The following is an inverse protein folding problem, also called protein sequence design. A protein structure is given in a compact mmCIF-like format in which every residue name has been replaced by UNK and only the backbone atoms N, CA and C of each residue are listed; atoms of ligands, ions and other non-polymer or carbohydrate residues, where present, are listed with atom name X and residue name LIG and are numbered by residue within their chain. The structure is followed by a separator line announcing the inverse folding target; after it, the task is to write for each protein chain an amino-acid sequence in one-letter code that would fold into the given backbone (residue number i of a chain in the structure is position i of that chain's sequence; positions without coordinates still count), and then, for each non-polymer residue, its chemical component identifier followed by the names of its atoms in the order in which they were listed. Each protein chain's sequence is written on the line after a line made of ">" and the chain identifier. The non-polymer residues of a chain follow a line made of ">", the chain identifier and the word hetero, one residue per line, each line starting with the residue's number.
data_IF_618793047306
#
_entry.id   IF_618793047306
#
_cell.length_a   1.000
_cell.length_b   1.000
_cell.length_c   1.000
_cell.angle_alpha   90.00
_cell.angle_beta   90.00
_cell.angle_gamma   90.00
#
_symmetry.space_group_name_H-M   'P 1'
#
loop_
_entity.id
_entity.type
_entity.pdbx_description
1 polymer ?
#
# COMPACT_ATOMS: atom_id res chain seq x y z
N UNK A 1 11.51 -25.33 5.17
CA UNK A 1 11.38 -23.81 4.94
C UNK A 1 10.32 -23.23 5.47
N UNK A 2 10.36 -22.54 6.14
CA UNK A 2 9.51 -21.64 6.71
C UNK A 2 8.64 -20.72 5.57
N UNK A 3 7.47 -20.79 6.48
CA UNK A 3 6.23 -20.04 5.98
C UNK A 3 6.62 -18.48 4.88
N UNK A 4 7.25 -17.91 6.04
CA UNK A 4 8.22 -16.46 5.40
C UNK A 4 9.19 -17.17 4.16
N UNK A 5 10.25 -17.38 4.37
CA UNK A 5 11.24 -18.18 3.10
C UNK A 5 10.43 -18.48 1.57
N UNK A 6 9.37 -19.01 2.06
CA UNK A 6 8.49 -19.35 0.90
C UNK A 6 7.77 -18.14 0.22
N UNK A 7 7.23 -17.44 1.09
CA UNK A 7 6.25 -15.67 0.71
C UNK A 7 7.65 -15.03 -0.10
N UNK A 8 8.84 -14.96 0.67
CA UNK A 8 9.63 -14.00 0.04
C UNK A 8 10.50 -14.52 -1.46
N UNK A 9 10.36 -16.03 -1.49
CA UNK A 9 10.88 -16.21 -2.83
C UNK A 9 9.72 -16.09 -3.92
N UNK A 10 8.23 -16.53 -3.48
CA UNK A 10 7.15 -16.09 -3.98
C UNK A 10 6.88 -15.20 -4.73
N UNK A 11 7.21 -13.76 -3.96
CA UNK A 11 7.29 -12.75 -4.24
C UNK A 11 8.36 -11.78 -4.98
N UNK A 12 9.31 -12.35 -4.67
CA UNK A 12 10.43 -12.18 -5.40
C UNK A 12 10.91 -11.38 -6.66
N UNK A 13 9.67 -11.51 -7.67
CA UNK A 13 9.52 -11.36 -8.80
C UNK A 13 9.28 -9.83 -8.85
N UNK A 14 8.13 -10.24 -8.47
CA UNK A 14 7.42 -9.27 -8.45
C UNK A 14 7.71 -7.52 -7.37
N UNK A 15 8.87 -7.70 -6.05
CA UNK A 15 9.26 -7.00 -5.80
C UNK A 15 10.28 -6.42 -6.41
N UNK A 16 11.42 -6.97 -7.45
CA UNK A 16 12.38 -6.92 -8.27
C UNK A 16 11.98 -5.54 -9.62
N UNK A 17 10.47 -6.52 -9.89
CA UNK A 17 9.40 -5.84 -11.07
C UNK A 17 9.42 -4.00 -10.02
N UNK A 18 8.83 -4.34 -9.06
CA UNK A 18 8.65 -2.75 -8.34
C UNK A 18 9.87 -1.93 -8.25
N UNK A 19 11.03 -2.49 -8.13
CA UNK A 19 12.06 -1.60 -7.57
C UNK A 19 12.89 -1.08 -9.38
N UNK A 20 12.40 -1.85 -9.94
CA UNK A 20 12.82 -1.55 -11.59
C UNK A 20 12.25 -0.38 -12.34
N UNK A 21 11.43 -0.18 -11.47
CA UNK A 21 10.00 0.74 -12.18
C UNK A 21 11.27 2.08 -12.26
N UNK A 22 10.91 2.86 -13.50
CA UNK A 22 11.82 4.17 -13.66
C UNK A 22 11.25 5.71 -13.07
N UNK A 23 10.22 5.36 -12.20
CA UNK A 23 10.20 6.18 -11.09
C UNK A 23 10.74 6.12 -10.02
N UNK A 24 11.13 5.05 -9.16
CA UNK A 24 11.99 4.25 -8.40
C UNK A 24 13.37 4.56 -8.35
N UNK A 25 13.75 4.35 -9.92
CA UNK A 25 14.88 4.68 -10.57
C UNK A 25 15.56 5.81 -10.24
N UNK A 26 14.74 6.87 -10.82
CA UNK A 26 14.58 7.77 -10.66
C UNK A 26 14.88 9.17 -9.64
N UNK A 27 13.82 8.27 -8.74
CA UNK A 27 13.78 8.63 -7.32
C UNK A 27 15.22 8.32 -6.63
N UNK A 28 15.42 7.22 -6.42
CA UNK A 28 17.33 7.18 -6.24
C UNK A 28 18.61 8.04 -6.38
N UNK A 29 18.25 7.99 -7.86
CA UNK A 29 18.92 9.18 -8.46
C UNK A 29 19.06 10.39 -8.14
N UNK A 30 18.07 10.68 -7.56
CA UNK A 30 17.55 12.72 -6.97
C UNK A 30 17.14 13.10 -8.62
N UNK A 31 17.19 12.08 -9.85
CA UNK A 31 16.63 12.86 -10.94
C UNK A 31 14.98 12.78 -11.00
N UNK A 32 14.65 13.48 -10.35
CA UNK A 32 12.78 13.57 -10.46
C UNK A 32 12.94 14.79 -9.87
N UNK A 33 11.87 15.68 -10.94
CA UNK A 33 11.02 16.90 -10.70
C UNK A 33 10.31 16.87 -9.58
N UNK A 34 10.02 18.01 -9.14
CA UNK A 34 8.79 18.18 -7.63
C UNK A 34 7.67 18.19 -8.60
N UNK A 35 7.11 18.37 -9.67
CA UNK A 35 5.96 18.32 -10.69
C UNK A 35 5.54 16.27 -10.24
N UNK A 36 6.54 15.76 -11.14
CA UNK A 36 6.55 14.34 -11.00
C UNK A 36 6.40 13.29 -9.39
N UNK A 37 6.99 14.49 -8.70
CA UNK A 37 6.96 13.62 -7.40
C UNK A 37 5.84 13.90 -6.41
N UNK A 38 5.06 15.00 -6.88
CA UNK A 38 3.81 15.06 -6.40
C UNK A 38 2.79 14.30 -7.47
N UNK A 39 2.67 14.09 -8.51
CA UNK A 39 2.28 13.12 -9.04
C UNK A 39 2.07 11.89 -8.60
N UNK A 40 3.07 11.56 -8.02
CA UNK A 40 3.65 10.06 -7.44
C UNK A 40 3.18 10.02 -5.86
N UNK A 41 2.82 11.43 -5.50
CA UNK A 41 2.70 11.09 -3.81
C UNK A 41 1.28 11.31 -3.91
N UNK A 42 0.51 11.58 -5.27
CA UNK A 42 -1.13 11.91 -4.97
C UNK A 42 -1.52 10.38 -5.31
N UNK A 43 -0.96 9.09 -6.18
CA UNK A 43 -1.42 8.20 -6.52
C UNK A 43 -0.76 7.14 -5.03
N UNK A 44 0.12 7.36 -4.60
CA UNK A 44 0.51 7.01 -3.10
C UNK A 44 -0.70 7.26 -2.30
N UNK A 45 -0.85 8.11 -2.16
CA UNK A 45 -2.45 8.54 -1.22
C UNK A 45 -3.45 8.29 -1.97
N UNK A 46 -3.92 7.75 -2.77
CA UNK A 46 -4.92 6.98 -3.27
C UNK A 46 -5.01 5.54 -2.60
N UNK A 47 -4.03 5.13 -2.61
CA UNK A 47 -3.79 3.71 -2.39
C UNK A 47 -3.55 3.47 -0.82
N UNK A 48 -3.27 4.20 -0.42
CA UNK A 48 -2.44 4.45 1.24
C UNK A 48 -3.56 4.63 2.21
N UNK A 49 -4.36 5.35 1.55
CA UNK A 49 -6.42 5.72 2.23
C UNK A 49 -6.74 4.64 2.79
N UNK A 50 -6.23 3.53 2.30
CA UNK A 50 -7.65 2.03 1.73
C UNK A 50 -6.58 1.13 2.89
N UNK A 51 -5.19 1.79 3.48
CA UNK A 51 -4.67 0.30 4.46
C UNK A 51 -5.20 0.51 5.27
N UNK A 52 -5.67 1.00 6.37
CA UNK A 52 -6.21 0.67 7.70
C UNK A 52 -7.91 0.14 7.29
N UNK A 53 -8.79 0.57 6.38
CA UNK A 53 -10.05 -0.45 5.71
C UNK A 53 -9.58 -1.34 5.24
N UNK A 54 -8.77 -2.38 4.74
CA UNK A 54 -8.28 -2.80 4.35
C UNK A 54 -7.87 -4.05 5.11
N UNK A 55 -7.06 -3.35 6.55
CA UNK A 55 -7.02 -4.31 7.53
C UNK A 55 -7.89 -4.63 8.25
N UNK A 56 -9.07 -3.75 8.59
CA UNK A 56 -10.24 -3.89 9.19
C UNK A 56 -10.75 -5.27 8.18
N UNK A 57 -11.02 -4.59 7.22
CA UNK A 57 -12.09 -5.58 6.48
C UNK A 57 -10.96 -7.26 6.76
N UNK A 58 -9.83 -7.13 6.19
CA UNK A 58 -9.10 -8.74 6.44
C UNK A 58 -9.12 -9.01 8.23
N UNK A 59 -9.19 -8.26 8.96
CA UNK A 59 -9.51 -8.89 10.42
C UNK A 59 -10.71 -9.49 10.75
N UNK A 60 -11.94 -9.12 9.85
CA UNK A 60 -13.24 -8.76 10.25
C UNK A 60 -14.03 -9.89 9.71
N UNK A 61 -12.94 -10.53 8.17
CA UNK A 61 -12.98 -11.65 7.93
C UNK A 61 -12.57 -13.06 7.79
N UNK A 62 -11.87 -12.89 9.44
CA UNK A 62 -10.77 -14.16 9.43
C UNK A 62 -11.69 -14.91 10.61
N UNK A 63 -11.93 -16.15 10.58
CA UNK A 63 -12.22 -17.08 11.44
C UNK A 63 -11.25 -17.02 12.92
N UNK A 64 -11.93 -17.63 14.16
CA UNK A 64 -11.55 -17.53 15.35
C UNK A 64 -10.27 -18.77 15.24
N UNK A 65 -9.98 -18.89 14.61
CA UNK A 65 -8.77 -19.72 14.26
C UNK A 65 -7.55 -18.91 14.23
N UNK A 66 -7.78 -17.86 13.62
CA UNK A 66 -6.98 -16.64 13.33
C UNK A 66 -6.63 -15.40 14.27
N UNK A 67 -7.35 -15.73 15.72
CA UNK A 67 -7.13 -14.55 16.04
C UNK A 67 -6.39 -14.09 16.98
N UNK A 68 -4.97 -14.68 17.26
CA UNK A 68 -3.57 -14.45 16.91
C UNK A 68 -2.82 -13.24 15.47
N UNK A 69 -4.02 -13.78 14.41
CA UNK A 69 -3.58 -12.71 13.60
C UNK A 69 -4.53 -11.21 13.42
N UNK A 70 -5.58 -11.40 14.37
CA UNK A 70 -6.49 -10.04 14.60
C UNK A 70 -5.64 -9.54 15.25
N UNK A 71 -4.87 -9.76 16.67
CA UNK A 71 -3.93 -9.35 17.42
C UNK A 71 -3.08 -8.69 16.72
N UNK A 72 -2.16 -9.18 15.43
CA UNK A 72 -1.43 -8.50 14.78
C UNK A 72 -1.67 -7.39 14.05
N UNK A 73 -3.14 -7.79 13.54
CA UNK A 73 -3.97 -6.50 12.47
C UNK A 73 -3.78 -5.41 13.31
N UNK A 74 -4.68 -5.31 14.64
CA UNK A 74 -4.75 -4.15 15.45
C UNK A 74 -3.52 -3.59 15.82
N UNK A 75 -2.28 -3.97 16.20
CA UNK A 75 -0.89 -3.21 16.26
C UNK A 75 -0.62 -2.95 14.55
N UNK A 76 -1.15 -3.56 13.69
CA UNK A 76 -0.32 -2.57 12.56
C UNK A 76 -1.23 -1.58 11.96
N UNK A 77 -2.94 -1.79 12.40
CA UNK A 77 -3.40 -0.30 12.05
C UNK A 77 -3.10 0.91 12.99
N UNK A 78 -2.96 0.72 14.06
CA UNK A 78 -2.28 1.54 15.28
C UNK A 78 -0.98 2.29 14.91
N UNK A 79 -0.41 1.77 13.56
CA UNK A 79 1.14 2.28 12.88
C UNK A 79 0.71 2.68 11.96
N UNK A 80 -0.31 2.19 11.38
CA UNK A 80 -0.69 2.49 10.13
C UNK A 80 -1.80 4.13 10.25
N UNK A 81 -2.40 4.00 11.13
CA UNK A 81 -3.56 5.23 11.01
C UNK A 81 -3.10 6.74 10.97
N UNK A 82 -3.42 7.03 9.92
CA UNK A 82 -3.22 8.76 9.52
C UNK A 82 -2.16 8.73 8.61
N UNK A 83 -1.39 7.72 8.26
CA UNK A 83 -0.51 7.63 7.05
C UNK A 83 -0.79 8.60 5.84
N UNK A 84 -1.76 8.64 5.43
CA UNK A 84 -2.32 9.15 4.44
C UNK A 84 -2.42 10.77 4.64
N UNK A 85 -2.48 11.22 5.75
CA UNK A 85 -2.45 12.77 6.27
C UNK A 85 -1.28 13.16 5.90
N UNK A 86 0.46 12.49 6.33
CA UNK A 86 1.60 12.59 5.85
C UNK A 86 1.82 12.93 4.27
N UNK A 87 1.01 11.72 4.05
CA UNK A 87 1.60 12.13 2.19
C UNK A 87 1.11 13.54 1.57
N UNK A 88 -0.49 13.88 2.46
CA UNK A 88 -0.86 15.63 1.93
C UNK A 88 -0.09 16.40 2.71
N UNK A 89 0.98 15.84 3.45
CA UNK A 89 1.93 17.18 4.20
C UNK A 89 2.71 17.43 3.11
N UNK A 90 3.77 16.40 2.86
CA UNK A 90 4.47 16.02 1.67
C UNK A 90 4.02 17.07 0.24
N UNK A 91 2.53 16.53 -0.11
CA UNK A 91 2.39 17.24 -1.22
C UNK A 91 2.32 19.03 -0.86
N UNK A 92 1.60 19.29 -0.14
CA UNK A 92 1.09 20.86 0.40
C UNK A 92 3.16 20.75 0.65
N UNK A 93 4.17 20.76 1.44
CA UNK A 93 5.43 20.82 1.13
C UNK A 93 6.27 21.04 -0.01
N UNK A 94 6.00 20.62 -1.19
CA UNK A 94 6.25 20.74 -2.53
C UNK A 94 5.19 21.55 -2.99
N UNK A 95 4.69 22.47 -2.34
CA UNK A 95 3.85 23.25 -3.26
C UNK A 95 2.87 22.89 -3.98
N UNK A 96 2.03 21.65 -3.60
CA UNK A 96 1.06 20.62 -4.83
C UNK A 96 -0.14 21.14 -3.83
N UNK A 97 -1.35 21.15 -4.90
CA UNK A 97 -2.64 21.58 -4.30
C UNK A 97 -3.27 19.37 -3.40
N UNK A 98 -2.93 19.75 -2.04
CA UNK A 98 -3.38 18.45 -0.96
C UNK A 98 -4.98 18.18 -0.81
N UNK A 99 -5.87 19.43 -1.33
CA UNK A 99 -7.24 19.31 -1.26
C UNK A 99 -7.52 19.19 -2.12
N UNK A 100 -7.18 19.46 -3.57
CA UNK A 100 -7.85 18.62 -4.80
C UNK A 100 -6.98 16.93 -4.88
N UNK A 101 -5.90 16.80 -4.05
CA UNK A 101 -6.17 15.10 -4.11
C UNK A 101 -6.70 14.60 -3.22
N UNK A 102 -7.18 15.59 -2.13
CA UNK A 102 -7.79 14.34 -0.77
C UNK A 102 -9.39 14.37 -1.70
N UNK A 103 -9.60 15.11 -2.57
CA UNK A 103 -11.20 15.34 -3.19
C UNK A 103 -11.24 14.44 -4.19
N UNK A 104 -10.44 14.46 -4.96
CA UNK A 104 -9.58 13.36 -6.51
C UNK A 104 -9.90 12.48 -6.74
N UNK A 105 -9.55 11.62 -7.81
CA UNK A 105 -9.83 10.48 -8.12
C UNK A 105 -8.41 9.30 -8.69
N UNK A 106 -7.95 8.31 -8.10
CA UNK A 106 -6.80 8.06 -8.67
C UNK A 106 -6.83 7.55 -10.11
N UNK A 107 -5.32 7.18 -10.43
CA UNK A 107 -5.22 6.18 -11.72
C UNK A 107 -5.79 5.16 -11.81
N UNK A 108 -6.30 4.97 -13.22
CA UNK A 108 -6.50 3.72 -13.27
C UNK A 108 -6.18 2.36 -12.48
N UNK A 109 -4.45 2.27 -12.81
CA UNK A 109 -4.10 0.90 -12.43
C UNK A 109 -4.27 1.17 -10.62
N UNK A 110 -4.31 2.36 -9.51
CA UNK A 110 -4.24 2.29 -8.46
C UNK A 110 -5.77 2.07 -8.00
N UNK A 111 -6.95 2.26 -8.98
CA UNK A 111 -7.93 2.01 -8.60
C UNK A 111 -8.68 0.19 -8.79
N UNK A 112 -7.83 -0.24 -9.32
CA UNK A 112 -7.86 -1.55 -9.36
C UNK A 112 -7.23 -2.57 -9.28
N UNK A 113 -6.11 -1.69 -8.89
CA UNK A 113 -5.47 -2.40 -7.32
C UNK A 113 -6.30 -2.62 -6.36
N UNK A 114 -6.86 -1.52 -5.30
CA UNK A 114 -7.54 -1.46 -4.87
C UNK A 114 -9.13 -1.95 -4.93
N UNK A 115 -9.38 -2.83 -6.19
CA UNK A 115 -10.63 -3.20 -6.41
C UNK A 115 -10.40 -4.74 -6.09
N UNK A 116 -9.03 -5.08 -6.52
CA UNK A 116 -8.61 -6.17 -6.48
C UNK A 116 -8.16 -6.35 -4.84
N UNK A 117 -8.07 -5.66 -3.92
CA UNK A 117 -7.38 -6.38 -3.04
C UNK A 117 -9.28 -6.01 -1.86
N UNK A 118 -9.97 -5.15 -2.06
CA UNK A 118 -11.42 -5.72 -1.82
C UNK A 118 -11.85 -7.08 -1.90
N UNK A 119 -11.87 -7.47 -3.24
CA UNK A 119 -12.53 -8.45 -4.06
C UNK A 119 -11.59 -9.39 -3.45
N UNK A 120 -10.38 -9.70 -3.09
CA UNK A 120 -9.20 -10.84 -2.85
C UNK A 120 -9.94 -11.45 -0.97
N UNK A 121 -10.44 -9.82 -0.50
CA UNK A 121 -10.62 -10.04 0.68
C UNK A 121 -11.71 -10.70 1.07
N UNK A 122 -12.97 -10.45 0.27
CA UNK A 122 -14.34 -10.83 0.29
C UNK A 122 -14.56 -12.02 -0.36
N UNK A 123 -14.47 -12.08 -1.13
CA UNK A 123 -14.58 -13.43 -2.24
C UNK A 123 -13.46 -14.79 -2.06
N UNK A 124 -11.83 -14.57 -1.88
CA UNK A 124 -11.24 -15.16 -2.26
C UNK A 124 -10.35 -15.13 -0.28
N UNK A 125 -9.16 -15.63 -0.11
CA UNK A 125 -8.71 -15.48 0.72
C UNK A 125 -8.15 -14.12 1.61
N UNK A 126 -8.99 -13.75 2.60
CA UNK A 126 -8.44 -12.63 3.26
C UNK A 126 -6.91 -12.24 3.40
N UNK A 127 -5.94 -13.83 3.93
CA UNK A 127 -4.79 -13.37 4.30
C UNK A 127 -4.09 -12.89 3.26
N UNK A 128 -4.57 -12.60 1.65
CA UNK A 128 -4.10 -12.48 0.52
C UNK A 128 -3.50 -11.32 0.38
N UNK A 129 -4.47 -10.50 1.59
CA UNK A 129 -3.76 -9.51 1.75
C UNK A 129 -1.97 -8.75 2.02
N UNK A 130 -1.61 -9.32 2.98
CA UNK A 130 -0.11 -9.66 3.92
C UNK A 130 0.94 -9.91 2.37
N UNK A 131 0.59 -10.67 1.22
CA UNK A 131 0.92 -10.76 0.11
C UNK A 131 1.12 -9.10 -0.35
N UNK A 132 0.41 -8.42 -0.88
CA UNK A 132 0.22 -6.97 -0.54
C UNK A 132 1.75 -5.71 -0.43
N UNK A 133 1.24 -6.37 1.45
CA UNK A 133 1.98 -5.49 2.50
C UNK A 133 3.42 -6.31 2.49
N UNK A 134 3.76 -7.52 1.89
CA UNK A 134 4.58 -7.91 1.93
C UNK A 134 5.92 -7.53 0.51
N UNK A 135 5.24 -6.55 -0.36
CA UNK A 135 5.81 -6.02 -1.53
C UNK A 135 5.70 -5.27 -1.45
N UNK A 136 5.16 -4.12 -1.01
CA UNK A 136 5.00 -2.66 -0.91
C UNK A 136 5.59 -2.58 0.18
N UNK A 137 5.78 -2.68 1.09
CA UNK A 137 6.18 -2.31 2.71
C UNK A 137 7.49 -3.31 2.64
N UNK A 138 7.70 -4.51 2.42
CA UNK A 138 9.06 -4.90 2.55
C UNK A 138 10.05 -4.83 1.53
N UNK A 139 9.71 -3.61 0.93
CA UNK A 139 10.56 -3.48 -0.19
C UNK A 139 11.22 -1.64 0.21
N UNK A 140 10.47 -1.21 1.17
CA UNK A 140 10.83 0.08 1.59
C UNK A 140 11.68 0.67 2.54
#
# INVERSE_FOLDING_TARGET
>A
MSFYHTLQHATASAREHLFNAPIIEACRKGDISRGTYVDFLSQAYYHVRHTVPLLMATGGKLGQEYEWVRGAIAEYIEEEYGHQEWILNDIRACGGDAEAVRHGQPGLPIELMVAFLYDQIQRGNPMGFFGMAQVLEGTS
#
